data_IF_380578191690
#
_entry.id   IF_380578191690
#
_cell.length_a   1.000
_cell.length_b   1.000
_cell.length_c   1.000
_cell.angle_alpha   90.00
_cell.angle_beta   90.00
_cell.angle_gamma   90.00
#
_symmetry.space_group_name_H-M   'P 1'
#
loop_
_entity.id
_entity.type
_entity.pdbx_description
1 polymer ?
#
# COMPACT_ATOMS: atom_id res chain seq x y z
N UNK A 1 0.44 -28.70 -13.11
CA UNK A 1 -0.09 -27.21 -13.16
C UNK A 1 0.77 -26.11 -12.85
N UNK A 2 1.18 -25.34 -13.69
CA UNK A 2 1.77 -24.19 -13.95
C UNK A 2 1.15 -22.70 -13.32
N UNK A 3 2.09 -21.87 -12.43
CA UNK A 3 2.18 -20.50 -12.19
C UNK A 3 2.95 -19.72 -12.89
N UNK A 4 2.99 -18.78 -13.32
CA UNK A 4 3.38 -17.55 -14.48
C UNK A 4 3.33 -16.30 -13.90
N UNK A 5 4.73 -15.66 -14.10
CA UNK A 5 4.71 -14.28 -13.83
C UNK A 5 5.91 -13.27 -14.68
N UNK A 6 4.99 -12.63 -15.83
CA UNK A 6 5.67 -11.68 -16.54
C UNK A 6 6.27 -10.26 -16.18
N UNK A 7 7.42 -9.60 -16.19
CA UNK A 7 7.80 -8.11 -16.02
C UNK A 7 7.11 -7.54 -16.22
N UNK A 8 7.04 -6.53 -14.78
CA UNK A 8 6.62 -5.60 -14.81
C UNK A 8 6.66 -4.16 -15.94
N UNK A 9 5.97 -3.35 -15.80
CA UNK A 9 7.03 -1.80 -16.47
C UNK A 9 7.84 -1.20 -15.86
N UNK A 10 9.18 -1.39 -15.60
CA UNK A 10 9.98 -0.97 -14.26
C UNK A 10 9.89 0.34 -14.14
N UNK A 11 9.34 1.06 -15.01
CA UNK A 11 9.39 2.66 -15.30
C UNK A 11 8.49 3.14 -14.24
N UNK A 12 6.92 2.10 -14.45
CA UNK A 12 5.96 2.13 -13.51
C UNK A 12 5.87 1.56 -12.18
N UNK A 13 6.52 0.30 -12.23
CA UNK A 13 6.35 -0.73 -11.10
C UNK A 13 7.57 -1.51 -10.99
N UNK A 14 8.44 -1.41 -10.00
CA UNK A 14 9.52 -2.04 -9.58
C UNK A 14 9.47 -3.61 -9.02
N UNK A 15 8.29 -3.81 -8.03
CA UNK A 15 7.75 -5.20 -7.65
C UNK A 15 7.74 -6.08 -8.58
N UNK A 16 8.27 -7.52 -8.10
CA UNK A 16 7.94 -8.45 -8.78
C UNK A 16 6.84 -8.96 -8.10
N UNK A 17 6.01 -10.29 -8.49
CA UNK A 17 5.23 -11.12 -7.92
C UNK A 17 5.29 -12.66 -7.22
N UNK A 18 6.60 -13.01 -7.76
CA UNK A 18 7.03 -14.11 -7.04
C UNK A 18 8.99 -13.62 -6.76
N UNK A 19 9.65 -14.41 -5.95
CA UNK A 19 10.45 -14.02 -4.99
C UNK A 19 11.04 -15.36 -5.25
N UNK A 20 12.34 -15.72 -5.40
CA UNK A 20 13.28 -16.99 -4.87
C UNK A 20 12.67 -17.96 -4.11
N UNK A 21 12.77 -17.21 -2.79
CA UNK A 21 11.63 -17.95 -1.61
C UNK A 21 10.36 -18.11 -1.89
N UNK A 22 9.38 -17.35 -3.01
CA UNK A 22 7.82 -17.89 -2.89
C UNK A 22 8.01 -18.99 -3.99
N UNK A 23 8.99 -18.84 -5.38
CA UNK A 23 9.18 -19.57 -6.06
C UNK A 23 9.60 -21.08 -5.24
N UNK A 24 10.02 -21.40 -4.84
CA UNK A 24 10.65 -22.62 -3.75
C UNK A 24 9.46 -23.20 -3.12
N UNK A 25 8.58 -22.47 -2.14
CA UNK A 25 7.21 -22.31 -1.96
C UNK A 25 6.12 -23.46 -2.87
N UNK A 26 5.82 -22.57 -3.49
CA UNK A 26 4.74 -22.65 -4.59
C UNK A 26 5.53 -24.02 -5.31
N UNK A 27 6.61 -24.23 -5.88
CA UNK A 27 7.52 -25.75 -5.89
C UNK A 27 6.70 -26.63 -5.31
N UNK A 28 7.22 -26.63 -3.98
CA UNK A 28 7.02 -27.52 -2.98
C UNK A 28 5.44 -27.70 -2.67
N UNK A 29 4.26 -27.38 -3.29
CA UNK A 29 2.71 -27.52 -3.33
C UNK A 29 2.78 -28.49 -4.83
N UNK A 30 3.80 -28.61 -5.20
CA UNK A 30 3.61 -29.75 -6.74
C UNK A 30 3.31 -28.78 -7.75
N UNK A 31 3.46 -27.59 -7.65
CA UNK A 31 2.89 -26.30 -9.02
C UNK A 31 4.33 -26.25 -9.94
N UNK A 32 4.51 -26.21 -11.19
CA UNK A 32 5.62 -25.73 -11.87
C UNK A 32 5.54 -24.02 -12.22
N UNK A 33 6.70 -23.62 -12.06
CA UNK A 33 6.58 -21.75 -12.25
C UNK A 33 7.37 -21.21 -13.56
N UNK A 34 6.77 -20.76 -14.41
CA UNK A 34 7.34 -20.14 -15.89
C UNK A 34 7.43 -18.68 -15.22
N UNK A 35 8.68 -18.21 -15.69
CA UNK A 35 9.13 -16.82 -15.69
C UNK A 35 9.67 -16.41 -17.16
N UNK A 36 9.36 -15.10 -17.08
CA UNK A 36 10.09 -14.63 -18.08
C UNK A 36 11.81 -14.30 -17.88
N UNK A 37 12.92 -14.23 -18.58
CA UNK A 37 13.78 -14.01 -18.64
C UNK A 37 14.51 -13.00 -18.36
N UNK A 38 15.15 -12.31 -17.02
CA UNK A 38 15.73 -11.02 -17.01
C UNK A 38 14.37 -10.83 -15.69
N UNK A 39 13.27 -11.29 -15.15
CA UNK A 39 12.33 -11.14 -14.52
C UNK A 39 12.53 -10.22 -13.32
N UNK A 40 13.24 -10.20 -12.34
CA UNK A 40 14.01 -9.32 -11.07
C UNK A 40 15.65 -9.14 -11.36
N UNK A 41 16.12 -8.41 -12.72
CA UNK A 41 17.49 -8.39 -12.41
C UNK A 41 17.47 -6.84 -12.01
N UNK A 42 16.45 -5.86 -12.36
CA UNK A 42 16.62 -4.82 -11.97
C UNK A 42 16.64 -4.11 -10.27
N UNK A 43 16.42 -6.01 -9.43
CA UNK A 43 16.40 -5.99 -8.14
C UNK A 43 17.68 -6.54 -7.66
N UNK A 44 18.54 -6.82 -8.56
CA UNK A 44 19.72 -7.69 -8.24
C UNK A 44 19.49 -8.94 -8.14
N UNK A 45 18.19 -9.35 -7.98
CA UNK A 45 17.80 -11.28 -8.12
C UNK A 45 18.28 -11.49 -9.24
N UNK A 46 19.18 -12.57 -9.50
CA UNK A 46 19.17 -13.26 -11.16
C UNK A 46 18.38 -14.76 -11.11
N UNK A 47 18.65 -14.68 -12.45
CA UNK A 47 17.47 -15.58 -13.05
C UNK A 47 18.41 -17.01 -12.75
N UNK A 48 20.17 -17.04 -12.27
CA UNK A 48 20.02 -18.04 -11.52
C UNK A 48 19.95 -18.74 -9.93
N UNK A 49 19.21 -17.53 -9.46
CA UNK A 49 18.50 -17.95 -7.76
C UNK A 49 17.01 -18.48 -7.98
N UNK A 50 16.26 -18.08 -9.24
CA UNK A 50 15.45 -19.04 -9.60
C UNK A 50 15.11 -20.57 -9.91
N UNK A 51 16.37 -20.21 -10.88
CA UNK A 51 16.77 -21.87 -11.58
C UNK A 51 17.45 -22.63 -10.54
N UNK A 52 17.96 -22.27 -9.98
CA UNK A 52 18.73 -23.41 -8.68
C UNK A 52 17.12 -23.99 -7.81
N UNK A 53 15.83 -23.10 -7.92
CA UNK A 53 14.55 -23.70 -7.10
C UNK A 53 13.94 -24.54 -8.03
N UNK A 54 14.27 -24.14 -9.38
CA UNK A 54 13.44 -25.11 -10.53
C UNK A 54 12.22 -24.30 -11.30
N UNK A 55 12.74 -23.08 -11.10
CA UNK A 55 11.89 -21.99 -12.24
C UNK A 55 12.19 -22.61 -13.72
N UNK A 56 11.27 -22.54 -14.54
CA UNK A 56 11.50 -22.40 -15.83
C UNK A 56 11.14 -20.94 -16.30
N UNK A 57 12.51 -20.23 -17.43
CA UNK A 57 12.65 -19.06 -18.17
C UNK A 57 11.82 -19.30 -19.43
N UNK A 58 11.48 -18.50 -19.76
CA UNK A 58 10.73 -17.90 -20.98
C UNK A 58 11.64 -16.68 -22.40
N UNK A 59 11.63 -17.13 -23.26
CA UNK A 59 12.05 -15.33 -23.75
C UNK A 59 11.38 -14.23 -23.69
N UNK A 60 9.66 -14.77 -23.47
CA UNK A 60 8.80 -13.27 -24.06
C UNK A 60 7.80 -13.81 -22.87
N UNK A 61 7.06 -12.92 -22.62
CA UNK A 61 5.54 -12.59 -21.98
C UNK A 61 4.54 -13.64 -22.30
N UNK A 62 4.41 -13.70 -23.67
CA UNK A 62 3.89 -14.44 -24.65
C UNK A 62 3.61 -15.76 -23.85
N UNK A 63 4.97 -16.66 -24.36
CA UNK A 63 5.52 -17.69 -23.79
C UNK A 63 4.88 -18.15 -22.63
N UNK A 64 5.46 -17.45 -21.85
CA UNK A 64 5.02 -17.08 -20.07
C UNK A 64 3.45 -17.54 -19.69
N UNK A 65 2.81 -16.62 -20.54
CA UNK A 65 1.08 -16.73 -20.36
C UNK A 65 0.91 -18.04 -21.06
N UNK A 66 1.35 -18.62 -22.19
CA UNK A 66 0.88 -19.34 -22.57
C UNK A 66 1.23 -20.83 -21.85
N UNK A 67 1.84 -21.00 -21.63
CA UNK A 67 2.57 -22.03 -20.99
C UNK A 67 1.87 -22.37 -19.28
N UNK A 68 1.56 -21.28 -18.31
CA UNK A 68 0.65 -20.85 -17.29
C UNK A 68 -0.83 -21.18 -17.56
N UNK A 69 -1.01 -21.60 -16.55
CA UNK A 69 -2.87 -21.83 -16.31
C UNK A 69 -3.24 -20.75 -15.12
N UNK A 70 -2.13 -19.86 -14.05
CA UNK A 70 -2.43 -19.40 -13.25
C UNK A 70 -1.66 -18.09 -13.32
N UNK A 71 -1.24 -16.88 -13.95
CA UNK A 71 -0.55 -15.56 -14.02
C UNK A 71 -0.35 -14.52 -12.58
N UNK A 72 0.35 -14.56 -12.02
CA UNK A 72 0.52 -13.52 -11.18
C UNK A 72 0.89 -12.04 -12.01
N UNK A 73 0.36 -11.00 -11.36
CA UNK A 73 0.60 -9.98 -12.03
C UNK A 73 1.01 -8.76 -10.75
N UNK A 74 0.94 -7.81 -10.42
CA UNK A 74 1.11 -6.93 -9.57
C UNK A 74 0.17 -5.92 -10.17
N UNK A 75 0.30 -5.13 -11.63
CA UNK A 75 -1.00 -4.32 -11.58
C UNK A 75 -1.36 -5.00 -12.92
N UNK A 76 -2.78 -4.47 -13.26
CA UNK A 76 -3.75 -5.41 -14.11
C UNK A 76 -2.76 -5.07 -15.48
N UNK A 77 -3.46 -5.88 -15.98
CA UNK A 77 -2.24 -6.37 -17.25
C UNK A 77 -2.94 -5.18 -18.48
N UNK A 78 -1.66 -4.76 -19.57
CA UNK A 78 -2.05 -4.02 -20.12
C UNK A 78 -2.71 -4.87 -21.69
N UNK A 79 -3.15 -3.84 -22.58
CA UNK A 79 -3.93 -3.95 -23.44
C UNK A 79 -3.09 -5.35 -24.77
N UNK A 80 -2.22 -5.35 -24.58
CA UNK A 80 -0.74 -6.25 -25.38
C UNK A 80 -1.24 -7.66 -24.69
N UNK A 81 -0.97 -7.58 -23.16
CA UNK A 81 -1.13 -8.57 -22.34
C UNK A 81 -2.21 -9.39 -22.53
N UNK A 82 -3.73 -8.69 -22.32
CA UNK A 82 -4.53 -8.62 -22.49
C UNK A 82 -5.40 -9.58 -23.57
N UNK A 83 -4.60 -9.31 -24.73
CA UNK A 83 -4.67 -10.00 -26.20
C UNK A 83 -4.11 -11.49 -26.35
N UNK A 84 -3.04 -11.91 -24.95
CA UNK A 84 -2.29 -13.04 -25.16
C UNK A 84 -2.88 -14.03 -24.08
N UNK A 85 -3.99 -13.65 -23.54
CA UNK A 85 -4.54 -14.23 -22.13
C UNK A 85 -5.32 -15.43 -22.66
N UNK A 86 -4.86 -16.59 -22.07
CA UNK A 86 -5.87 -17.42 -22.27
C UNK A 86 -7.27 -18.11 -22.06
N UNK A 87 -8.10 -18.42 -23.09
CA UNK A 87 -9.26 -18.98 -22.17
C UNK A 87 -9.19 -19.56 -20.98
N UNK A 88 -10.27 -19.80 -19.85
CA UNK A 88 -9.64 -20.54 -18.54
C UNK A 88 -8.68 -20.78 -17.89
N UNK A 89 -7.72 -19.32 -18.30
CA UNK A 89 -6.85 -19.17 -17.52
C UNK A 89 -7.41 -18.31 -15.79
N UNK A 90 -6.56 -18.58 -15.02
CA UNK A 90 -6.61 -17.64 -13.53
C UNK A 90 -5.86 -16.41 -13.64
N UNK A 91 -6.06 -15.16 -13.50
CA UNK A 91 -5.15 -14.15 -12.96
C UNK A 91 -5.27 -13.28 -11.82
N UNK A 92 -4.19 -13.24 -10.68
CA UNK A 92 -4.08 -12.64 -9.22
C UNK A 92 -3.23 -11.45 -9.51
N UNK A 93 -3.81 -10.55 -8.88
CA UNK A 93 -2.88 -9.27 -8.18
C UNK A 93 -3.77 -8.33 -7.48
N UNK A 94 -3.11 -7.07 -8.17
CA UNK A 94 -3.83 -5.90 -7.28
C UNK A 94 -4.26 -4.75 -9.09
N UNK A 95 -5.92 -4.82 -9.08
CA UNK A 95 -5.93 -4.57 -10.40
C UNK A 95 -6.63 -3.40 -10.38
N UNK A 96 -7.25 -2.77 -9.33
CA UNK A 96 -8.25 -1.45 -9.12
C UNK A 96 -9.25 -1.67 -9.72
N UNK A 97 -10.20 -2.44 -9.27
CA UNK A 97 -11.41 -2.36 -10.03
C UNK A 97 -12.33 -1.33 -10.69
N UNK A 98 -12.38 -0.07 -9.70
CA UNK A 98 -12.92 1.13 -9.93
C UNK A 98 -12.26 1.72 -10.48
N UNK A 99 -10.95 1.33 -11.22
CA UNK A 99 -10.70 2.38 -11.77
C UNK A 99 -10.43 1.78 -13.52
N UNK A 100 -10.28 0.02 -13.31
CA UNK A 100 -10.01 -0.86 -14.52
C UNK A 100 -11.15 -1.06 -15.06
N UNK A 101 -12.10 -1.18 -14.53
CA UNK A 101 -13.56 -1.71 -14.93
C UNK A 101 -13.73 -2.39 -16.63
N UNK A 102 -13.45 -1.09 -17.23
CA UNK A 102 -13.48 -1.89 -18.59
C UNK A 102 -12.70 -2.39 -19.25
N UNK A 103 -11.40 -2.65 -18.59
CA UNK A 103 -10.38 -3.43 -19.01
C UNK A 103 -10.61 -5.26 -18.30
N UNK A 104 -11.22 -4.91 -17.15
CA UNK A 104 -11.86 -6.06 -16.39
C UNK A 104 -12.55 -7.17 -16.83
N UNK A 105 -13.66 -6.32 -17.61
CA UNK A 105 -14.77 -6.60 -18.03
C UNK A 105 -14.29 -6.99 -19.48
N UNK A 106 -13.38 -6.75 -20.29
CA UNK A 106 -12.73 -7.23 -21.53
C UNK A 106 -12.25 -8.82 -21.00
N UNK A 107 -11.22 -8.76 -20.10
CA UNK A 107 -11.05 -9.91 -19.76
C UNK A 107 -11.48 -11.10 -19.24
N UNK A 108 -12.82 -10.88 -18.28
CA UNK A 108 -13.45 -11.84 -17.89
C UNK A 108 -14.91 -12.50 -18.92
N UNK A 109 -15.17 -11.65 -20.39
CA UNK A 109 -15.39 -11.87 -21.92
C UNK A 109 -15.41 -13.20 -22.26
N UNK A 110 -13.35 -13.47 -21.87
CA UNK A 110 -12.73 -14.25 -22.10
C UNK A 110 -12.92 -15.47 -21.29
N UNK A 111 -13.62 -15.62 -20.78
CA UNK A 111 -13.60 -16.82 -19.62
C UNK A 111 -12.36 -17.10 -18.71
N UNK A 112 -12.02 -16.16 -18.25
CA UNK A 112 -10.65 -16.00 -17.18
C UNK A 112 -10.78 -15.68 -16.17
N UNK A 113 -10.74 -15.91 -15.00
CA UNK A 113 -11.53 -16.38 -13.77
C UNK A 113 -9.97 -14.83 -13.17
N UNK A 114 -10.37 -13.88 -12.40
CA UNK A 114 -9.65 -12.71 -12.12
C UNK A 114 -9.67 -12.37 -10.36
N UNK A 115 -8.60 -12.70 -10.00
CA UNK A 115 -9.00 -12.49 -8.43
C UNK A 115 -8.36 -11.21 -8.14
N UNK A 116 -8.75 -9.85 -7.76
CA UNK A 116 -8.22 -8.91 -6.93
C UNK A 116 -8.41 -8.70 -6.23
N UNK A 117 -7.20 -8.82 -5.05
CA UNK A 117 -6.82 -9.34 -3.96
C UNK A 117 -7.23 -7.68 -2.78
N UNK A 118 -7.39 -6.75 -3.81
CA UNK A 118 -7.49 -5.90 -2.73
C UNK A 118 -9.06 -5.39 -2.22
N UNK A 119 -9.65 -6.57 -2.99
CA UNK A 119 -11.34 -6.90 -2.10
C UNK A 119 -11.19 -8.03 -1.37
N UNK A 120 -10.10 -8.37 -0.82
CA UNK A 120 -10.26 -9.50 0.31
C UNK A 120 -10.75 -8.87 1.37
N UNK A 121 -11.58 -10.11 1.98
CA UNK A 121 -12.33 -9.98 3.17
C UNK A 121 -11.52 -9.98 4.31
N UNK A 122 -11.89 -8.93 5.41
CA UNK A 122 -11.68 -8.80 6.79
C UNK A 122 -11.87 -9.89 7.76
N UNK A 123 -11.26 -10.61 7.25
CA UNK A 123 -11.12 -12.15 8.21
C UNK A 123 -9.84 -12.53 8.82
N UNK A 124 -10.15 -13.08 9.83
CA UNK A 124 -8.67 -13.71 10.85
C UNK A 124 -7.71 -14.62 9.28
N UNK A 125 -8.43 -15.53 8.26
CA UNK A 125 -7.96 -16.24 7.34
C UNK A 125 -7.21 -15.54 6.83
N UNK A 126 -8.07 -14.44 5.86
CA UNK A 126 -7.28 -13.65 5.32
C UNK A 126 -6.45 -12.88 5.22
N UNK A 127 -5.64 -12.63 6.75
CA UNK A 127 -4.84 -12.01 7.05
C UNK A 127 -3.75 -11.87 6.24
N UNK A 128 -2.97 -13.38 6.47
CA UNK A 128 -1.91 -13.44 5.49
C UNK A 128 -1.48 -13.46 4.47
N UNK A 129 -2.96 -13.05 3.12
CA UNK A 129 -3.02 -12.71 2.37
C UNK A 129 -3.32 -11.34 1.82
N UNK A 130 -3.42 -10.36 2.98
CA UNK A 130 -3.81 -9.10 2.76
C UNK A 130 -2.62 -8.36 1.81
N UNK A 131 -2.83 -7.76 0.86
CA UNK A 131 -1.88 -6.84 0.19
C UNK A 131 -2.02 -5.15 0.55
N UNK A 132 -3.39 -5.49 0.90
CA UNK A 132 -3.00 -3.73 1.49
C UNK A 132 -2.64 -3.49 2.72
N UNK A 133 -2.65 -4.39 3.73
CA UNK A 133 -2.02 -3.84 4.70
C UNK A 133 -0.35 -4.04 4.53
N UNK A 134 -0.03 -5.30 4.00
CA UNK A 134 1.40 -5.33 4.36
C UNK A 134 2.33 -3.97 3.04
N UNK A 135 1.40 -3.44 2.26
CA UNK A 135 2.15 -2.57 1.55
C UNK A 135 2.30 -0.83 2.00
N UNK A 136 1.08 -1.21 2.70
CA UNK A 136 0.40 0.29 3.52
C UNK A 136 1.53 0.44 4.90
N UNK A 137 1.71 -0.67 5.38
CA UNK A 137 3.12 -0.63 6.37
C UNK A 137 4.03 -0.42 6.02
N UNK A 138 4.71 -0.94 4.87
CA UNK A 138 5.77 -0.19 4.04
C UNK A 138 5.44 1.28 3.59
N UNK A 139 4.73 1.91 2.85
CA UNK A 139 4.37 3.16 3.13
C UNK A 139 4.48 3.86 4.14
N UNK A 140 3.69 4.04 4.96
CA UNK A 140 4.41 4.78 6.00
C UNK A 140 5.56 4.82 6.87
N UNK A 141 6.11 3.54 6.79
CA UNK A 141 7.60 3.64 7.42
C UNK A 141 8.66 4.64 5.99
N UNK A 142 8.11 4.50 4.88
CA UNK A 142 9.07 5.24 3.62
C UNK A 142 8.38 6.78 3.82
N UNK A 143 7.06 7.07 4.08
CA UNK A 143 6.65 8.29 4.67
C UNK A 143 7.60 9.04 5.65
N UNK A 144 8.09 8.38 6.24
CA UNK A 144 8.03 9.03 7.47
C UNK A 144 9.94 9.01 7.27
N UNK A 145 10.58 8.46 6.77
CA UNK A 145 12.00 8.95 5.86
C UNK A 145 12.06 9.66 5.10
N UNK A 146 10.94 9.89 3.98
CA UNK A 146 11.44 10.54 2.59
C UNK A 146 10.99 11.64 3.71
N UNK A 147 9.73 11.89 4.40
CA UNK A 147 9.38 13.37 5.01
C UNK A 147 11.07 13.62 6.08
N UNK A 148 11.76 13.16 6.71
CA UNK A 148 12.65 13.65 7.01
C UNK A 148 14.33 14.06 6.59
N UNK A 149 14.03 13.32 5.48
CA UNK A 149 14.62 13.63 4.47
C UNK A 149 14.94 14.60 3.66
N UNK A 150 13.91 15.36 3.23
CA UNK A 150 13.20 16.42 2.99
C UNK A 150 12.76 18.17 4.02
N UNK A 151 13.22 17.41 5.12
CA UNK A 151 13.03 18.33 6.30
C UNK A 151 14.31 19.27 6.85
N UNK A 152 15.63 19.05 6.52
CA UNK A 152 16.64 19.81 6.63
C UNK A 152 16.83 20.48 8.11
N UNK A 153 16.21 19.69 9.21
CA UNK A 153 16.98 19.42 10.25
C UNK A 153 16.84 18.41 11.07
N UNK A 154 17.66 18.52 11.99
CA UNK A 154 17.38 17.18 13.10
C UNK A 154 16.32 16.86 13.71
N UNK A 155 16.31 15.38 13.95
CA UNK A 155 14.92 14.54 14.31
C UNK A 155 14.78 14.35 15.41
N UNK A 156 15.82 13.65 16.40
CA UNK A 156 15.96 13.46 17.50
C UNK A 156 16.67 14.95 18.18
N UNK A 157 16.05 14.83 19.56
CA UNK A 157 16.81 15.25 20.67
C UNK A 157 18.50 15.31 20.62
N UNK A 158 19.09 16.38 20.72
CA UNK A 158 20.73 16.12 20.72
C UNK A 158 20.95 17.44 21.53
N UNK A 159 22.36 16.70 22.37
CA UNK A 159 23.32 18.06 23.14
C UNK A 159 24.26 18.19 22.14
N UNK A 160 24.74 19.25 22.54
CA UNK A 160 26.08 19.41 21.65
C UNK A 160 26.69 20.29 22.57
N UNK A 161 28.63 20.84 22.29
CA UNK A 161 29.06 21.85 23.05
C UNK A 161 28.21 23.54 22.57
N UNK A 162 27.34 23.67 21.87
CA UNK A 162 26.78 24.75 21.40
C UNK A 162 25.39 24.83 22.02
N UNK A 163 24.72 24.05 22.64
CA UNK A 163 23.33 23.49 23.00
C UNK A 163 22.79 22.53 22.51
N UNK A 164 21.62 22.87 23.22
CA UNK A 164 20.24 21.39 22.89
C UNK A 164 19.66 22.13 21.52
N UNK A 165 19.75 20.65 20.67
CA UNK A 165 18.92 21.25 19.38
C UNK A 165 17.49 20.24 19.83
N UNK A 166 16.35 20.73 20.01
CA UNK A 166 15.21 20.20 20.38
C UNK A 166 14.65 19.18 19.53
N UNK A 167 13.46 18.02 19.82
CA UNK A 167 13.18 17.00 18.76
C UNK A 167 12.38 17.53 17.60
N UNK A 168 12.40 17.27 16.74
CA UNK A 168 10.92 17.40 15.51
C UNK A 168 9.75 16.99 16.17
N UNK A 169 8.92 17.64 15.78
CA UNK A 169 7.28 17.39 15.85
C UNK A 169 6.49 16.82 14.71
N UNK A 170 5.92 15.40 15.35
CA UNK A 170 5.42 14.86 13.73
C UNK A 170 3.84 14.81 13.94
N UNK A 171 2.71 15.04 13.20
CA UNK A 171 1.66 14.80 13.22
C UNK A 171 1.62 13.86 12.45
N UNK A 172 0.80 12.47 12.51
CA UNK A 172 0.19 11.64 11.61
C UNK A 172 -1.39 12.14 11.83
N UNK A 173 -1.98 12.04 10.32
CA UNK A 173 -3.08 11.96 10.04
C UNK A 173 -4.04 10.53 9.70
N UNK A 174 -4.63 10.13 10.21
CA UNK A 174 -5.33 8.78 10.19
C UNK A 174 -4.56 7.94 10.60
N UNK A 175 -5.29 7.27 11.74
CA UNK A 175 -4.48 6.10 12.34
C UNK A 175 -4.41 4.29 12.07
N UNK A 176 -4.70 4.44 10.59
CA UNK A 176 -4.90 2.69 9.67
C UNK A 176 -3.15 2.34 9.39
N UNK A 177 -2.99 1.77 9.27
CA UNK A 177 -2.22 -0.08 9.21
C UNK A 177 -0.77 1.68 8.79
N UNK A 178 -0.76 2.46 7.39
CA UNK A 178 -0.13 2.89 7.46
C UNK A 178 0.08 4.29 8.52
N UNK A 179 -0.93 5.19 8.90
CA UNK A 179 -0.33 5.38 9.67
C UNK A 179 0.39 5.14 11.36
N UNK A 180 -0.30 4.18 12.11
CA UNK A 180 0.66 3.59 12.77
C UNK A 180 2.27 3.15 12.62
N UNK A 181 2.17 2.71 11.38
CA UNK A 181 3.69 2.31 11.07
C UNK A 181 4.16 3.47 10.82
N UNK A 182 3.81 4.23 10.49
CA UNK A 182 4.57 5.99 10.68
C UNK A 182 4.72 6.59 11.97
N UNK A 183 3.85 6.70 13.06
CA UNK A 183 4.17 6.31 14.02
C UNK A 183 5.04 5.67 14.96
N UNK A 184 5.36 4.69 14.77
CA UNK A 184 6.01 3.51 14.90
C UNK A 184 7.56 4.37 14.79
N UNK A 185 7.71 4.60 13.31
CA UNK A 185 9.19 5.09 12.31
C UNK A 185 9.62 6.48 13.06
N UNK A 186 8.36 7.24 13.31
CA UNK A 186 9.03 8.19 13.83
C UNK A 186 9.84 8.32 14.62
N UNK A 187 8.43 7.65 15.98
CA UNK A 187 8.89 7.66 17.29
C UNK A 187 10.58 6.80 17.62
N UNK A 188 10.22 5.57 16.98
CA UNK A 188 12.11 5.23 16.92
C UNK A 188 13.00 6.23 16.31
N UNK A 189 12.76 7.04 15.57
CA UNK A 189 13.73 8.32 14.95
C UNK A 189 13.84 9.31 16.17
N UNK A 190 13.32 9.16 17.14
CA UNK A 190 13.69 10.24 18.13
C UNK A 190 12.73 11.51 17.98
N UNK A 191 11.50 11.06 17.26
CA UNK A 191 10.75 12.69 17.32
C UNK A 191 9.24 12.53 18.22
N UNK A 192 8.69 13.75 18.52
CA UNK A 192 7.87 14.17 19.12
C UNK A 192 6.91 13.77 18.13
N UNK A 193 5.95 12.58 18.42
CA UNK A 193 4.43 12.10 17.75
C UNK A 193 3.36 12.46 18.39
N UNK A 194 2.24 13.47 17.53
CA UNK A 194 0.89 13.07 17.90
C UNK A 194 0.48 12.81 16.56
N UNK A 195 -0.73 12.39 16.69
CA UNK A 195 -1.71 11.76 15.53
C UNK A 195 -3.23 12.02 15.91
N UNK A 196 -4.07 12.10 15.36
CA UNK A 196 -5.76 12.29 14.87
C UNK A 196 -6.21 11.21 13.95
N UNK A 197 -7.33 10.46 14.53
CA UNK A 197 -8.35 10.08 13.70
C UNK A 197 -9.30 9.79 14.37
N UNK A 198 -10.57 9.96 13.02
CA UNK A 198 -11.85 9.94 13.13
C UNK A 198 -12.65 8.97 14.31
N UNK A 199 -11.44 7.91 14.53
CA UNK A 199 -12.22 6.73 14.95
C UNK A 199 -11.78 6.74 16.59
N UNK A 200 -12.56 6.40 17.36
CA UNK A 200 -12.41 6.22 19.06
C UNK A 200 -10.83 5.65 19.33
N UNK A 201 -11.64 4.38 18.89
CA UNK A 201 -10.62 3.55 19.15
C UNK A 201 -9.13 3.59 18.60
N UNK A 202 -8.68 3.74 17.70
CA UNK A 202 -7.83 4.49 17.54
C UNK A 202 -6.55 5.08 18.36
N UNK A 203 -7.32 5.38 19.41
CA UNK A 203 -6.16 6.47 20.42
C UNK A 203 -5.53 5.35 20.93
N UNK A 204 -6.39 3.67 21.81
CA UNK A 204 -5.28 2.90 22.65
C UNK A 204 -4.07 2.31 21.65
N UNK A 205 -4.02 2.07 20.35
CA UNK A 205 -3.47 1.81 19.23
C UNK A 205 -2.25 2.87 19.39
N UNK A 206 -2.88 4.21 19.22
CA UNK A 206 -1.14 5.30 18.65
C UNK A 206 -0.55 5.36 20.36
N UNK A 207 -1.29 5.54 21.61
CA UNK A 207 -0.49 5.72 22.75
C UNK A 207 0.20 4.25 22.97
N UNK A 208 -0.04 2.89 22.43
CA UNK A 208 0.66 1.97 22.80
C UNK A 208 2.04 2.10 21.76
N UNK A 209 2.04 2.97 20.90
CA UNK A 209 3.46 3.19 20.38
C UNK A 209 3.79 4.25 20.59
N UNK A 210 3.47 4.82 21.70
CA UNK A 210 4.17 6.16 22.24
C UNK A 210 3.89 7.29 21.67
N UNK A 211 2.98 7.34 20.81
CA UNK A 211 2.22 8.76 20.32
C UNK A 211 1.12 9.14 21.05
N UNK A 212 1.14 10.34 21.04
CA UNK A 212 -0.09 11.33 21.85
C UNK A 212 -1.10 11.25 20.73
N UNK A 213 -2.41 10.80 21.16
CA UNK A 213 -3.82 11.21 20.30
C UNK A 213 -4.32 12.49 20.92
N UNK A 214 -4.89 13.20 19.37
CA UNK A 214 -5.42 14.29 19.17
C UNK A 214 -6.67 13.68 19.06
N UNK A 215 -8.16 14.06 19.76
CA UNK A 215 -8.87 13.98 19.52
C UNK A 215 -9.79 15.09 19.95
N UNK A 216 -11.24 15.16 19.30
CA UNK A 216 -12.18 16.04 19.94
C UNK A 216 -13.28 15.11 20.52
N UNK A 217 -13.59 15.91 21.47
CA UNK A 217 -14.45 15.00 22.92
C UNK A 217 -15.49 14.86 22.05
N UNK A 218 -16.25 14.26 21.96
CA UNK A 218 -17.27 13.53 21.05
C UNK A 218 -18.05 12.25 21.69
N UNK A 219 -19.51 12.16 21.56
CA UNK A 219 -20.75 11.76 22.27
C UNK A 219 -20.67 10.12 21.49
N UNK A 220 -20.40 10.46 19.90
CA UNK A 220 -20.83 9.33 18.86
C UNK A 220 -19.45 8.74 18.07
N UNK A 221 -19.28 7.43 18.14
CA UNK A 221 -18.60 6.80 17.37
C UNK A 221 -18.67 7.06 16.06
N UNK A 222 -17.68 7.44 15.09
CA UNK A 222 -17.85 7.78 13.86
C UNK A 222 -17.20 6.48 12.83
N UNK A 223 -16.88 5.10 13.54
CA UNK A 223 -16.66 4.22 13.14
C UNK A 223 -17.98 3.25 11.92
N UNK A 224 -18.10 3.12 10.86
CA UNK A 224 -18.37 1.73 10.23
C UNK A 224 -18.32 0.63 10.65
N UNK A 225 -18.80 -0.33 10.55
CA UNK A 225 -18.89 -2.14 11.10
C UNK A 225 -17.79 -2.27 10.17
N UNK A 226 -16.83 -1.85 8.85
CA UNK A 226 -16.01 -2.20 8.11
C UNK A 226 -14.62 -1.34 8.85
N UNK A 227 -14.80 -0.69 9.85
CA UNK A 227 -13.47 0.01 10.36
C UNK A 227 -13.15 1.15 9.46
N UNK A 228 -13.88 1.54 9.19
CA UNK A 228 -13.95 3.15 8.11
C UNK A 228 -14.57 4.16 9.00
N UNK A 229 -13.97 5.47 8.79
CA UNK A 229 -14.87 7.01 9.10
C UNK A 229 -16.37 6.86 8.76
N UNK A 230 -17.08 7.46 9.42
CA UNK A 230 -18.38 7.85 8.93
C UNK A 230 -18.52 9.43 8.56
N UNK A 231 -19.47 9.66 8.31
CA UNK A 231 -19.40 11.13 7.84
C UNK A 231 -19.93 11.97 9.10
N UNK A 232 -19.15 12.92 9.01
CA UNK A 232 -19.57 13.90 10.45
C UNK A 232 -20.48 14.90 10.60
N UNK A 233 -20.81 15.48 11.65
CA UNK A 233 -21.51 16.48 11.54
C UNK A 233 -21.20 17.88 11.76
N UNK A 234 -21.64 18.99 11.25
CA UNK A 234 -20.83 20.15 11.10
C UNK A 234 -19.98 20.46 12.06
N UNK A 235 -20.50 20.58 13.50
CA UNK A 235 -20.35 21.01 14.78
C UNK A 235 -18.89 20.42 14.81
N UNK A 236 -18.90 18.71 14.62
CA UNK A 236 -17.58 18.25 14.54
C UNK A 236 -16.70 18.64 13.21
N UNK A 237 -16.63 18.82 12.60
CA UNK A 237 -16.03 19.25 11.33
C UNK A 237 -15.44 20.81 12.14
N UNK A 238 -15.89 21.84 12.31
CA UNK A 238 -15.59 22.78 13.14
C UNK A 238 -14.32 22.35 14.01
N UNK A 239 -14.92 21.68 15.10
CA UNK A 239 -14.32 21.45 16.59
C UNK A 239 -12.58 20.83 16.17
N UNK A 240 -12.98 19.98 15.00
CA UNK A 240 -11.57 19.33 14.03
C UNK A 240 -11.09 20.04 13.51
N UNK A 241 -11.68 21.03 12.58
CA UNK A 241 -10.90 21.94 12.56
C UNK A 241 -9.67 22.67 13.00
N UNK A 242 -10.40 23.50 14.52
CA UNK A 242 -9.96 23.94 15.52
C UNK A 242 -8.90 23.24 15.93
N UNK A 243 -8.88 21.67 16.68
CA UNK A 243 -7.68 21.29 16.10
C UNK A 243 -6.79 21.05 15.92
N UNK A 244 -7.10 20.78 14.43
CA UNK A 244 -6.02 20.55 13.15
C UNK A 244 -5.07 22.00 13.21
N UNK A 245 -5.80 23.53 13.36
CA UNK A 245 -5.36 24.51 13.38
C UNK A 245 -4.21 24.40 14.42
N UNK A 246 -4.46 24.35 16.01
CA UNK A 246 -3.63 24.28 16.53
C UNK A 246 -2.41 23.23 16.31
N UNK A 247 -3.07 22.29 16.10
CA UNK A 247 -1.64 20.86 15.74
C UNK A 247 -1.33 21.67 14.45
N UNK A 248 -1.60 22.13 13.72
CA UNK A 248 -0.69 22.49 12.39
C UNK A 248 0.51 23.86 12.79
N UNK A 249 0.46 24.70 13.85
CA UNK A 249 0.94 25.70 14.38
C UNK A 249 2.28 25.33 14.71
N UNK A 250 2.11 23.75 15.53
CA UNK A 250 3.03 23.22 16.43
C UNK A 250 3.81 22.01 15.90
N UNK A 251 3.71 21.65 15.21
CA UNK A 251 4.62 20.21 14.12
C UNK A 251 5.26 20.89 13.04
N UNK A 252 6.15 20.36 12.73
CA UNK A 252 6.99 20.51 11.60
C UNK A 252 7.20 19.70 10.49
N UNK A 253 7.07 18.16 11.26
CA UNK A 253 6.28 17.11 9.73
C UNK A 253 4.73 16.68 9.92
N UNK A 254 4.50 16.81 8.95
CA UNK A 254 2.76 16.35 8.88
C UNK A 254 3.09 15.46 7.72
N UNK A 255 2.29 13.92 8.00
CA UNK A 255 2.40 13.43 7.46
C UNK A 255 0.60 12.46 7.13
N UNK A 256 0.22 12.37 5.83
CA UNK A 256 -1.75 12.09 5.85
C UNK A 256 -1.54 10.97 5.33
N UNK A 257 -2.83 9.98 5.53
CA UNK A 257 -2.37 9.18 5.89
C UNK A 257 -4.03 8.28 5.40
N UNK A 258 -5.33 9.59 5.27
CA UNK A 258 -6.64 9.41 5.60
C UNK A 258 -6.97 8.74 3.98
N UNK A 259 -6.99 7.49 4.10
CA UNK A 259 -7.93 7.00 2.50
C UNK A 259 -9.17 6.05 2.76
N UNK A 260 -10.24 6.31 2.04
CA UNK A 260 -11.21 5.10 2.05
C UNK A 260 -11.49 4.96 0.62
N UNK A 261 -11.05 2.99 0.54
CA UNK A 261 -11.16 2.48 -0.47
C UNK A 261 -12.52 2.74 -1.45
N UNK A 262 -12.20 2.78 -2.56
CA UNK A 262 -12.78 3.18 -4.08
C UNK A 262 -13.20 4.27 -3.74
N UNK A 263 -12.95 5.17 -3.10
CA UNK A 263 -13.36 6.86 -2.67
C UNK A 263 -12.34 7.77 -3.22
N UNK A 264 -12.69 8.58 -3.79
CA UNK A 264 -11.50 10.15 -3.45
C UNK A 264 -10.71 10.43 -2.06
N UNK A 265 -9.95 10.71 -1.79
CA UNK A 265 -9.58 10.93 -0.80
C UNK A 265 -10.05 12.32 -0.25
N UNK A 266 -10.55 11.87 1.35
CA UNK A 266 -11.15 13.67 1.80
C UNK A 266 -9.79 14.31 2.00
N UNK A 267 -10.74 15.75 1.11
CA UNK A 267 -9.22 16.83 1.53
C UNK A 267 -9.76 17.13 2.83
N UNK A 268 -8.28 16.80 4.01
CA UNK A 268 -8.44 17.20 5.21
C UNK A 268 -8.08 18.92 5.59
N UNK A 269 -6.41 19.19 5.19
CA UNK A 269 -5.97 20.20 4.99
C UNK A 269 -5.92 21.15 3.81
N UNK A 270 -6.96 21.91 3.99
CA UNK A 270 -7.23 23.12 2.63
C UNK A 270 -6.01 24.12 2.96
N UNK A 271 -6.05 24.88 1.65
CA UNK A 271 -4.62 26.27 2.01
C UNK A 271 -4.00 26.82 3.66
N UNK A 272 -5.24 27.19 3.80
CA UNK A 272 -5.15 28.06 5.12
C UNK A 272 -4.52 27.08 6.62
N UNK A 273 -4.59 25.71 6.30
CA UNK A 273 -4.55 24.78 7.56
C UNK A 273 -2.82 24.97 7.09
N UNK A 274 -2.42 24.59 5.63
CA UNK A 274 -1.40 24.45 5.21
C UNK A 274 -0.17 25.36 5.42
N UNK A 275 -0.86 26.42 5.02
CA UNK A 275 0.20 28.03 5.81
C UNK A 275 0.37 28.72 6.83
N UNK A 276 -0.85 27.72 7.79
CA UNK A 276 -0.35 27.44 9.26
C UNK A 276 1.09 27.01 9.80
N UNK A 277 1.91 26.73 8.90
CA UNK A 277 3.02 25.56 9.32
C UNK A 277 4.50 26.53 9.56
N UNK A 278 5.14 26.22 9.74
CA UNK A 278 6.43 27.19 10.17
C UNK A 278 6.97 26.41 8.45
N UNK A 279 8.07 27.95 8.17
CA UNK A 279 8.85 27.39 6.78
C UNK A 279 9.68 26.60 7.69
N UNK A 280 10.14 25.59 6.09
CA UNK A 280 10.82 25.19 6.55
C UNK A 280 10.08 23.69 7.19
N UNK A 281 9.09 23.56 7.45
CA UNK A 281 8.06 22.28 7.43
C UNK A 281 7.35 20.95 6.21
N UNK A 282 7.46 20.25 6.64
CA UNK A 282 6.70 19.27 5.25
C UNK A 282 5.64 18.70 5.91
N UNK A 283 5.24 18.45 4.51
CA UNK A 283 3.65 17.68 4.62
C UNK A 283 4.29 16.48 3.91
N UNK A 284 3.64 15.27 4.16
CA UNK A 284 3.87 14.39 3.21
C UNK A 284 2.33 13.37 2.83
N UNK A 285 2.06 13.46 1.75
CA UNK A 285 0.38 12.86 1.31
C UNK A 285 0.87 11.49 1.33
N UNK A 286 0.36 10.88 1.46
CA UNK A 286 0.17 9.12 1.30
C UNK A 286 -0.95 9.04 0.28
N UNK A 287 -1.98 9.82 0.28
CA UNK A 287 -3.11 9.86 -0.46
C UNK A 287 -3.20 10.88 -2.09
N UNK A 288 -2.13 11.08 -2.14
CA UNK A 288 -2.16 12.16 -3.57
C UNK A 288 -2.71 11.37 -4.62
N UNK A 289 -2.67 10.04 -4.89
CA UNK A 289 -3.11 9.10 -5.96
C UNK A 289 -4.53 8.85 -6.44
N UNK A 290 -5.17 9.34 -5.04
CA UNK A 290 -6.96 9.60 -4.68
C UNK A 290 -7.12 11.02 -4.37
N UNK A 291 -6.59 11.79 -5.10
CA UNK A 291 -6.72 13.26 -5.01
C UNK A 291 -6.14 14.36 -3.88
N UNK A 292 -5.72 13.13 -2.68
CA UNK A 292 -4.90 13.97 -1.71
C UNK A 292 -5.62 14.21 -0.38
N UNK A 293 -4.74 14.55 0.69
CA UNK A 293 -5.55 15.18 1.67
C UNK A 293 -5.46 16.74 2.05
N UNK A 294 -4.07 17.08 1.82
CA UNK A 294 -3.42 18.18 1.61
C UNK A 294 -3.54 18.62 0.25
N UNK A 295 -3.59 20.52 0.62
CA UNK A 295 -4.25 21.15 -0.61
C UNK A 295 -2.51 21.64 -0.76
N UNK A 296 -2.23 21.36 -2.50
CA UNK A 296 -1.02 21.85 -3.15
C UNK A 296 -0.51 20.23 -3.08
N UNK A 297 -0.70 19.47 -3.01
CA UNK A 297 -0.36 17.93 -2.94
C UNK A 297 -0.60 17.51 -4.69
N UNK A 298 0.21 17.40 -5.06
CA UNK A 298 0.88 16.85 -6.68
C UNK A 298 1.23 15.70 -6.98
N UNK A 299 0.73 14.93 -7.50
CA UNK A 299 1.39 13.60 -7.99
C UNK A 299 2.71 13.81 -8.53
N UNK A 300 3.78 13.07 -7.81
CA UNK A 300 4.83 13.18 -8.36
C UNK A 300 5.97 14.63 -8.31
N UNK A 301 5.13 15.22 -7.13
CA UNK A 301 5.52 16.77 -6.60
C UNK A 301 6.17 17.11 -5.81
N UNK A 302 7.00 17.86 -5.82
CA UNK A 302 7.53 18.89 -4.28
C UNK A 302 7.34 19.92 -4.71
N UNK A 303 5.97 20.84 -4.05
CA UNK A 303 5.38 22.02 -4.39
C UNK A 303 5.62 22.72 -2.98
N UNK A 304 6.11 23.37 -3.14
CA UNK A 304 7.29 24.90 -2.01
C UNK A 304 6.29 25.60 -1.95
N UNK A 305 5.42 25.86 -0.42
CA UNK A 305 4.62 27.07 -0.12
C UNK A 305 5.07 27.70 0.74
N UNK A 306 5.18 29.32 1.00
CA UNK A 306 5.79 29.41 1.60
C UNK A 306 6.86 29.21 2.97
N UNK A 307 7.66 28.41 1.94
CA UNK A 307 8.72 27.16 2.68
C UNK A 307 8.93 26.01 2.91
N UNK A 308 7.12 26.05 2.93
CA UNK A 308 6.54 24.18 3.51
C UNK A 308 6.31 23.75 2.38
N UNK A 309 7.00 22.24 2.26
CA UNK A 309 7.29 21.69 1.45
C UNK A 309 6.19 20.67 1.42
N UNK A 310 5.40 19.97 0.30
CA UNK A 310 4.34 19.19 0.05
C UNK A 310 4.72 18.26 -0.95
N UNK A 311 4.76 17.04 -0.25
CA UNK A 311 5.82 16.38 -1.11
C UNK A 311 3.95 15.14 -1.56
N UNK A 312 3.63 14.90 -2.88
CA UNK A 312 2.84 14.05 -3.26
C UNK A 312 3.66 12.72 -4.01
N UNK A 313 4.25 11.65 -3.86
CA UNK A 313 5.01 10.49 -4.30
C UNK A 313 3.89 9.32 -4.36
N UNK A 314 4.08 8.97 -5.76
CA UNK A 314 2.91 7.88 -6.24
C UNK A 314 3.63 6.96 -6.27
N UNK A 315 3.31 5.84 -5.67
CA UNK A 315 4.05 4.40 -5.72
C UNK A 315 4.79 4.25 -4.97
N UNK A 316 4.96 4.78 -3.96
CA UNK A 316 6.39 4.75 -2.82
C UNK A 316 6.79 3.39 -2.81
N UNK A 317 5.81 2.34 -3.05
CA UNK A 317 6.41 0.82 -3.00
C UNK A 317 8.11 1.12 -4.05
N UNK A 318 8.13 1.60 -5.01
CA UNK A 318 9.27 1.63 -5.82
C UNK A 318 10.53 2.54 -5.14
N UNK A 319 10.43 2.74 -4.19
CA UNK A 319 11.28 3.18 -3.23
C UNK A 319 11.55 2.27 -1.91
N UNK A 320 11.04 0.69 -2.12
CA UNK A 320 11.63 -0.38 -1.55
C UNK A 320 11.20 -1.16 -2.30
N UNK A 321 11.86 -1.67 -3.37
CA UNK A 321 10.91 -2.78 -3.92
C UNK A 321 11.35 -3.94 -3.87
N UNK A 322 12.72 -4.22 -3.49
CA UNK A 322 12.66 -5.37 -2.67
C UNK A 322 11.72 -6.23 -1.06
N UNK A 323 11.53 -5.23 0.04
CA UNK A 323 11.25 -5.88 0.64
C UNK A 323 9.65 -5.82 0.14
N UNK A 324 8.70 -4.40 -0.81
CA UNK A 324 8.03 -4.33 -1.18
C UNK A 324 7.62 -6.15 -1.77
N UNK A 325 8.14 -6.15 -2.51
CA UNK A 325 8.61 -7.77 -3.54
C UNK A 325 8.47 -8.89 -2.24
N UNK A 326 8.93 -8.68 -1.48
CA UNK A 326 9.35 -10.12 -0.46
C UNK A 326 7.65 -10.11 0.46
N UNK A 327 6.93 -9.19 0.62
CA UNK A 327 5.70 -9.16 1.40
C UNK A 327 4.45 -9.76 0.47
N UNK A 328 4.76 -8.61 -0.90
CA UNK A 328 3.32 -9.22 -1.76
C UNK A 328 3.37 -10.99 -2.26
N UNK A 329 4.77 -11.15 -3.10
CA UNK A 329 4.75 -12.31 -3.25
C UNK A 329 4.75 -13.41 -1.94
N UNK A 330 5.10 -13.24 -0.95
CA UNK A 330 4.28 -13.68 0.26
C UNK A 330 2.92 -13.75 0.29
N UNK A 331 2.34 -13.20 0.53
CA UNK A 331 0.24 -12.45 0.34
C UNK A 331 -0.02 -13.43 -0.85
N UNK A 332 0.80 -13.21 -2.19
CA UNK A 332 -0.11 -14.31 -3.09
C UNK A 332 0.19 -15.49 -3.01
N UNK A 333 1.21 -15.96 -2.50
CA UNK A 333 1.81 -17.61 -1.94
C UNK A 333 0.42 -18.26 -1.20
N UNK A 334 0.66 -17.30 -0.13
CA UNK A 334 -1.10 -17.69 1.06
C UNK A 334 -2.12 -17.79 0.08
N UNK A 335 -2.61 -16.57 -0.62
CA UNK A 335 -3.93 -16.77 -1.58
C UNK A 335 -3.72 -18.10 -2.52
N UNK A 336 -2.26 -18.29 -3.37
CA UNK A 336 -2.38 -19.39 -4.24
C UNK A 336 -2.52 -21.29 -3.23
N UNK A 337 -1.86 -21.13 -2.16
CA UNK A 337 -2.22 -21.97 -1.20
C UNK A 337 -3.50 -22.20 -0.89
N UNK A 338 -5.02 -21.50 -0.53
CA UNK A 338 -6.14 -21.31 -0.33
C UNK A 338 -6.58 -21.93 -2.03
N UNK A 339 -6.25 -21.47 -3.16
CA UNK A 339 -6.77 -21.50 -3.93
C UNK A 339 -6.77 -23.13 -4.93
N UNK A 340 -5.56 -23.57 -4.44
CA UNK A 340 -4.50 -24.75 -5.23
C UNK A 340 -5.28 -25.81 -4.13
N UNK A 341 -5.89 -27.38 -4.96
CA UNK A 341 -6.20 -28.00 -3.97
C UNK A 341 -5.30 -29.44 -4.21
N UNK A 342 -4.49 -29.89 -2.87
CA UNK A 342 -3.56 -31.21 -3.18
C UNK A 342 -4.22 -32.68 -4.22
N UNK A 343 -5.56 -32.58 -3.11
CA UNK A 343 -6.18 -34.43 -3.96
C UNK A 343 -6.63 -34.01 -5.52
N UNK A 344 -7.00 -32.96 -5.79
CA UNK A 344 -7.74 -32.69 -7.57
C UNK A 344 -5.91 -32.65 -8.30
N UNK A 345 -5.27 -32.09 -7.80
CA UNK A 345 -4.28 -31.52 -7.84
C UNK A 345 -4.50 -29.87 -9.41
N UNK A 346 -5.53 -29.47 -8.74
CA UNK A 346 -5.61 -28.08 -9.19
C UNK A 346 -6.79 -27.27 -8.84
N UNK A 347 -6.48 -26.03 -9.54
CA UNK A 347 -7.27 -25.31 -8.57
C UNK A 347 -8.57 -24.86 -8.63
N UNK A 348 -8.94 -24.98 -7.05
CA UNK A 348 -10.26 -25.07 -7.10
C UNK A 348 -11.08 -23.60 -6.69
N UNK A 349 -11.82 -23.10 -7.40
CA UNK A 349 -12.37 -22.28 -7.52
C UNK A 349 -14.14 -22.61 -6.82
N UNK A 350 -13.83 -22.56 -5.39
CA UNK A 350 -15.47 -22.56 -4.22
C UNK A 350 -15.83 -21.19 -4.34
N UNK A 351 -16.91 -20.80 -4.92
CA UNK A 351 -17.63 -19.71 -4.21
C UNK A 351 -18.19 -19.84 -2.96
N UNK A 352 -18.28 -20.90 -2.18
CA UNK A 352 -18.90 -20.61 -1.04
C UNK A 352 -17.18 -20.43 0.09
N UNK A 353 -16.17 -20.13 -0.33
CA UNK A 353 -15.25 -19.42 0.52
C UNK A 353 -15.70 -18.47 0.67
N UNK A 354 -15.26 -17.99 1.38
CA UNK A 354 -15.47 -16.35 1.11
C UNK A 354 -14.77 -15.53 0.79
N UNK A 355 -12.71 -16.05 0.98
CA UNK A 355 -12.68 -15.42 0.19
C UNK A 355 -12.29 -15.12 -1.15
N UNK A 356 -12.76 -16.64 -1.74
CA UNK A 356 -12.76 -16.45 -3.67
C UNK A 356 -13.67 -16.01 -3.72
N UNK A 357 -14.72 -16.12 -3.12
CA UNK A 357 -16.38 -15.38 -4.07
C UNK A 357 -15.53 -13.68 -3.88
N UNK A 358 -15.39 -13.43 -2.90
CA UNK A 358 -14.91 -11.62 -2.56
C UNK A 358 -13.63 -11.01 -3.58
N UNK A 359 -12.76 -12.04 -3.51
CA UNK A 359 -11.73 -11.29 -4.37
C UNK A 359 -12.02 -11.64 -6.27
N UNK A 360 -13.11 -12.30 -6.32
CA UNK A 360 -13.64 -13.02 -7.90
C UNK A 360 -14.21 -11.74 -8.73
N UNK A 361 -13.48 -11.13 -9.69
CA UNK A 361 -14.67 -10.07 -10.49
C UNK A 361 -15.19 -11.20 -11.13
N UNK A 362 -16.32 -10.28 -11.49
CA UNK A 362 -17.55 -10.87 -11.84
C UNK A 362 -18.14 -10.28 -13.22
#
# INVERSE_FOLDING_TARGET
MSVGSIKENISLEKRVAITPETAKNIISLGLNINLEKDYANHLGIKDKQYEDVGVKFYNSSSDVINNSKLILKVNCPTDQEIKTLKEKSILVGIFNPSKNENKLKEITKKNINIFSLELLPRISRAQSMDVLSSQSNLAGYRAVIESIYEFEKAVPMMMTAAGTVPAAKVLVIGAGVAGLQAIATAKRLGALVSATDVRAASKEQVESLGGKFLMVEQEDNLETAGGYAKEASEEFKKKQSDLLKNAMTKNDIVICTALIPGRPAPRILNEELVKLMKTGSVIYDLAVEQGGNAAYSEVDKINIINGIKVIGIKNLMNKLPLTASSLYAKNLFSFIRNLYSKEKKDFNINLEDEIISKTLIK
#
